data_IF_577192862434
#
_entry.id   IF_577192862434
#
_cell.length_a   1.000
_cell.length_b   1.000
_cell.length_c   1.000
_cell.angle_alpha   90.00
_cell.angle_beta   90.00
_cell.angle_gamma   90.00
#
_symmetry.space_group_name_H-M   'P 1'
#
loop_
_entity.id
_entity.type
_entity.pdbx_description
1 polymer ?
#
# COMPACT_ATOMS: atom_id res chain seq x y z
N UNK A 1 -38.81 -16.54 -71.91
CA UNK A 1 -38.31 -15.30 -70.51
C UNK A 1 -37.60 -16.67 -69.61
N UNK A 2 -36.41 -16.54 -69.63
CA UNK A 2 -35.36 -17.50 -68.56
C UNK A 2 -35.26 -16.54 -67.18
N UNK A 3 -35.59 -16.67 -66.02
CA UNK A 3 -34.32 -16.12 -64.88
C UNK A 3 -33.69 -17.15 -64.64
N UNK A 4 -32.60 -16.99 -64.97
CA UNK A 4 -31.48 -17.16 -64.22
C UNK A 4 -30.63 -16.92 -62.24
N UNK A 5 -30.90 -17.90 -61.56
CA UNK A 5 -30.90 -17.72 -60.53
C UNK A 5 -28.92 -17.75 -60.54
N UNK A 6 -28.71 -17.13 -59.99
CA UNK A 6 -27.39 -16.52 -59.44
C UNK A 6 -27.27 -17.43 -58.14
N UNK A 7 -26.48 -18.76 -57.83
CA UNK A 7 -26.14 -18.84 -56.51
C UNK A 7 -24.98 -17.54 -55.91
N UNK A 8 -24.89 -16.98 -55.45
CA UNK A 8 -23.66 -16.31 -54.36
C UNK A 8 -23.11 -17.09 -53.15
N UNK A 9 -22.21 -18.38 -54.10
CA UNK A 9 -21.40 -19.01 -52.92
C UNK A 9 -20.89 -17.95 -51.63
N UNK A 10 -20.97 -17.79 -50.43
CA UNK A 10 -21.02 -16.98 -49.48
C UNK A 10 -19.55 -17.74 -48.84
N UNK A 11 -18.54 -18.08 -49.01
CA UNK A 11 -16.87 -18.50 -49.00
C UNK A 11 -16.80 -17.90 -47.41
N UNK A 12 -17.00 -18.64 -45.96
CA UNK A 12 -16.61 -17.81 -44.86
C UNK A 12 -15.80 -19.15 -44.63
N UNK A 13 -14.46 -17.88 -44.71
CA UNK A 13 -13.08 -18.21 -44.44
C UNK A 13 -13.57 -17.93 -42.45
N UNK A 14 -13.27 -19.20 -42.06
CA UNK A 14 -13.06 -19.33 -40.40
C UNK A 14 -11.89 -18.93 -40.46
N UNK A 15 -10.99 -18.00 -39.73
CA UNK A 15 -9.55 -18.07 -39.55
C UNK A 15 -9.47 -18.20 -37.94
N UNK A 16 -9.25 -19.69 -38.14
CA UNK A 16 -8.80 -20.48 -36.85
C UNK A 16 -7.53 -19.49 -36.04
N UNK A 17 -7.29 -18.56 -35.34
CA UNK A 17 -6.55 -18.01 -34.78
C UNK A 17 -6.11 -19.10 -33.72
N UNK A 18 -4.73 -19.86 -34.37
CA UNK A 18 -4.29 -20.92 -33.94
C UNK A 18 -3.46 -19.77 -32.89
N UNK A 19 -4.23 -20.08 -31.18
CA UNK A 19 -2.87 -19.71 -30.28
C UNK A 19 -2.41 -20.27 -29.99
N UNK A 20 -0.95 -19.81 -30.39
CA UNK A 20 0.50 -20.32 -29.90
C UNK A 20 0.02 -20.58 -27.96
N UNK A 21 0.59 -22.39 -28.33
CA UNK A 21 -0.05 -22.62 -26.45
C UNK A 21 1.79 -22.10 -25.72
N UNK A 22 1.45 -20.84 -25.39
CA UNK A 22 2.75 -20.47 -24.31
C UNK A 22 2.93 -20.88 -23.21
N UNK A 23 3.65 -21.97 -23.15
CA UNK A 23 3.71 -22.55 -22.17
C UNK A 23 5.03 -21.43 -21.25
N UNK A 24 5.54 -21.94 -19.81
CA UNK A 24 6.34 -21.68 -19.04
C UNK A 24 7.85 -21.99 -18.88
N UNK A 25 8.17 -22.89 -19.91
CA UNK A 25 9.27 -23.00 -20.62
C UNK A 25 10.20 -22.55 -21.55
N UNK A 26 8.87 -21.18 -22.47
CA UNK A 26 9.14 -20.19 -23.35
C UNK A 26 9.71 -19.09 -22.65
N UNK A 27 9.71 -18.77 -21.11
CA UNK A 27 10.13 -18.00 -20.26
C UNK A 27 11.97 -17.84 -19.93
N UNK A 28 12.33 -17.41 -20.70
CA UNK A 28 14.04 -17.13 -20.77
C UNK A 28 14.76 -16.30 -19.60
N UNK A 29 14.00 -15.44 -19.17
CA UNK A 29 14.18 -14.62 -17.84
C UNK A 29 13.66 -13.71 -17.43
N UNK A 30 13.56 -13.98 -16.05
CA UNK A 30 12.40 -13.39 -15.10
C UNK A 30 13.59 -12.15 -14.45
N UNK A 31 12.98 -10.96 -14.78
CA UNK A 31 13.45 -9.71 -14.28
C UNK A 31 12.97 -9.13 -12.93
N UNK A 32 13.63 -9.52 -11.48
CA UNK A 32 12.72 -8.85 -10.36
C UNK A 32 12.83 -7.77 -10.27
N UNK A 33 12.36 -6.31 -10.53
CA UNK A 33 12.37 -4.98 -10.53
C UNK A 33 11.77 -4.79 -8.49
N UNK A 34 12.38 -5.05 -7.61
CA UNK A 34 12.23 -4.68 -5.90
C UNK A 34 12.48 -3.58 -5.46
N UNK A 35 11.08 -2.41 -5.73
CA UNK A 35 10.93 -1.11 -4.91
C UNK A 35 10.73 -1.35 -3.50
N UNK A 36 11.68 -0.42 -3.08
CA UNK A 36 11.57 -0.41 -1.80
C UNK A 36 11.29 0.85 -1.37
N UNK A 37 11.32 1.29 0.05
CA UNK A 37 11.17 0.62 1.33
C UNK A 37 10.23 1.44 2.16
N UNK A 38 8.70 0.69 1.91
CA UNK A 38 7.83 1.50 2.14
C UNK A 38 6.71 0.39 3.03
N UNK A 39 6.19 0.85 3.97
CA UNK A 39 5.27 -0.08 4.54
C UNK A 39 3.95 -0.36 3.53
N UNK A 40 3.36 -1.86 3.83
CA UNK A 40 2.00 -2.36 3.41
C UNK A 40 1.20 -1.23 3.57
N UNK A 41 0.85 -0.71 4.55
CA UNK A 41 -0.03 0.14 4.87
C UNK A 41 0.18 1.84 4.06
N UNK A 42 1.46 2.27 3.97
CA UNK A 42 1.45 3.11 3.23
C UNK A 42 0.78 3.04 1.82
N UNK A 43 1.31 2.16 0.82
CA UNK A 43 0.29 1.82 -0.38
C UNK A 43 -1.30 1.41 0.09
N UNK A 44 -1.57 0.28 0.57
CA UNK A 44 -3.04 -0.18 0.43
C UNK A 44 -3.71 -0.28 1.57
N UNK A 45 -3.10 0.42 2.56
CA UNK A 45 -3.94 0.45 4.41
C UNK A 45 -5.13 1.40 3.95
N UNK A 46 -5.55 2.36 2.69
CA UNK A 46 -6.47 2.32 2.08
C UNK A 46 -7.64 1.98 1.40
N UNK A 47 -6.90 0.70 0.53
CA UNK A 47 -7.43 0.06 -0.32
C UNK A 47 -8.46 -0.86 0.16
N UNK A 48 -9.38 -0.71 -0.45
CA UNK A 48 -10.38 -1.78 -0.66
C UNK A 48 -10.33 -3.05 -0.74
N UNK A 49 -11.11 -4.14 -0.14
CA UNK A 49 -10.94 -5.46 -0.12
C UNK A 49 -9.60 -5.99 0.27
N UNK A 50 -9.11 -5.06 0.96
CA UNK A 50 -7.48 -5.55 2.16
C UNK A 50 -7.71 -5.22 3.40
N UNK A 51 -7.11 -6.48 4.32
CA UNK A 51 -7.11 -5.91 5.52
C UNK A 51 -6.44 -4.53 5.92
N UNK A 52 -6.53 -3.31 5.34
CA UNK A 52 -6.36 -2.00 6.02
C UNK A 52 -6.92 -1.49 6.91
N UNK A 53 -6.92 -0.17 7.16
CA UNK A 53 -7.43 0.99 7.77
C UNK A 53 -9.15 0.30 8.04
N UNK A 54 -9.79 -0.43 7.22
CA UNK A 54 -11.06 -0.11 7.09
C UNK A 54 -11.77 -1.73 7.50
N UNK A 55 -10.36 -2.24 8.35
CA UNK A 55 -10.73 -3.96 8.75
C UNK A 55 -11.63 -3.95 9.65
N UNK A 56 -13.25 -4.62 9.93
CA UNK A 56 -14.09 -4.75 10.62
C UNK A 56 -13.65 -5.67 11.83
N UNK A 57 -12.20 -6.56 11.60
CA UNK A 57 -12.16 -7.50 12.43
C UNK A 57 -10.68 -6.95 12.92
N UNK A 58 -10.31 -5.48 12.91
CA UNK A 58 -9.20 -4.74 13.51
C UNK A 58 -8.57 -5.10 15.06
N UNK A 59 -7.17 -5.64 14.94
CA UNK A 59 -6.39 -5.91 16.32
C UNK A 59 -7.25 -4.86 17.57
N UNK A 60 -7.38 -5.33 18.72
CA UNK A 60 -7.40 -4.47 19.52
C UNK A 60 -6.18 -4.52 20.62
N UNK A 61 -5.73 -3.42 20.92
CA UNK A 61 -4.59 -3.60 21.94
C UNK A 61 -4.72 -3.75 23.14
N UNK A 62 -4.52 -4.59 24.09
CA UNK A 62 -5.06 -4.76 25.55
C UNK A 62 -4.32 -4.06 26.54
N UNK A 63 -3.29 -3.15 26.10
CA UNK A 63 -2.85 -1.75 27.03
C UNK A 63 -3.73 -0.67 26.75
N UNK A 64 -3.87 -0.74 25.87
CA UNK A 64 -5.10 0.89 25.22
C UNK A 64 -6.34 0.26 25.37
N UNK A 65 -6.66 -0.25 25.22
CA UNK A 65 -8.13 -0.79 24.45
C UNK A 65 -8.73 -0.11 23.81
N UNK A 66 -8.17 0.13 22.55
CA UNK A 66 -8.50 1.04 21.73
C UNK A 66 -8.19 0.17 20.20
N UNK A 67 -7.66 -0.04 19.36
CA UNK A 67 -7.85 -0.40 17.58
C UNK A 67 -6.29 -0.02 17.63
N UNK A 68 -5.20 -1.45 16.80
CA UNK A 68 -4.04 -0.67 16.58
C UNK A 68 -3.78 0.46 15.83
N UNK A 69 -4.72 1.04 15.04
CA UNK A 69 -4.46 1.82 14.30
C UNK A 69 -4.39 3.57 15.19
N UNK A 70 -4.79 3.54 16.83
CA UNK A 70 -4.62 3.86 17.69
C UNK A 70 -3.49 4.31 18.62
N UNK A 71 -2.47 5.11 17.93
CA UNK A 71 -1.15 4.65 18.21
C UNK A 71 -0.53 5.53 19.43
N UNK A 72 -0.31 5.27 20.80
CA UNK A 72 0.28 6.23 21.56
C UNK A 72 1.66 6.94 21.36
N UNK A 73 1.03 8.30 21.84
CA UNK A 73 2.39 9.24 21.35
C UNK A 73 3.13 9.52 22.72
N UNK A 74 4.54 8.78 22.60
CA UNK A 74 5.14 9.70 23.97
C UNK A 74 6.31 11.20 23.42
N UNK A 75 6.05 12.49 23.70
CA UNK A 75 6.66 12.98 23.03
C UNK A 75 8.53 12.77 23.39
N UNK A 76 8.51 12.57 24.54
CA UNK A 76 10.19 11.89 25.17
C UNK A 76 10.64 11.25 24.12
N UNK A 77 10.40 10.28 23.09
CA UNK A 77 10.49 9.30 22.32
C UNK A 77 10.60 9.50 21.06
N UNK A 78 9.81 10.55 20.34
CA UNK A 78 10.05 11.00 19.67
C UNK A 78 10.40 12.72 18.99
N UNK A 79 11.48 12.70 18.29
CA UNK A 79 12.13 13.96 17.88
C UNK A 79 11.27 15.09 17.72
N UNK A 80 11.67 15.82 18.11
CA UNK A 80 10.69 17.40 18.39
C UNK A 80 10.61 17.74 16.61
N UNK A 81 11.30 17.65 15.86
CA UNK A 81 11.83 17.83 14.27
C UNK A 81 10.48 17.30 13.40
N UNK A 82 10.06 15.90 14.00
CA UNK A 82 9.07 14.94 13.33
C UNK A 82 7.82 14.67 14.16
N UNK A 83 7.86 15.26 15.34
CA UNK A 83 6.52 15.13 15.87
C UNK A 83 5.23 15.43 15.49
N UNK A 84 4.24 15.13 15.09
CA UNK A 84 2.85 15.45 14.44
C UNK A 84 2.22 16.89 14.91
N UNK A 85 2.32 16.91 16.36
CA UNK A 85 1.56 18.12 17.28
C UNK A 85 2.24 17.72 18.48
N UNK A 86 2.74 19.13 19.14
CA UNK A 86 2.81 19.15 20.23
C UNK A 86 2.06 18.39 21.61
N UNK A 87 0.69 18.81 21.42
CA UNK A 87 -0.15 17.84 22.17
C UNK A 87 -0.83 16.58 21.92
N UNK A 88 -0.27 15.96 21.26
CA UNK A 88 -0.95 14.80 20.52
C UNK A 88 -0.63 13.90 21.69
N UNK A 89 -1.64 13.42 22.34
CA UNK A 89 -1.15 11.60 23.08
C UNK A 89 -1.53 10.77 22.12
N UNK A 90 -1.95 10.66 20.84
CA UNK A 90 -2.23 9.34 20.11
C UNK A 90 -1.85 9.92 18.72
N UNK A 91 -2.10 9.30 17.91
CA UNK A 91 -1.75 9.10 16.33
C UNK A 91 -2.38 8.27 15.43
N UNK A 92 -3.35 8.69 14.51
CA UNK A 92 -3.79 7.89 13.42
C UNK A 92 -3.33 7.61 12.32
N UNK A 93 -3.80 6.72 11.55
CA UNK A 93 -3.51 6.48 10.56
C UNK A 93 -3.77 8.11 9.34
N UNK A 94 -2.42 8.93 8.88
CA UNK A 94 -2.55 10.21 8.33
C UNK A 94 -1.96 10.32 6.86
N UNK A 95 -2.68 11.23 5.96
CA UNK A 95 -2.53 11.18 4.67
C UNK A 95 -0.70 11.53 4.69
N UNK A 96 0.55 11.46 3.91
CA UNK A 96 1.31 12.13 3.92
C UNK A 96 1.78 13.25 3.65
N UNK A 97 0.29 13.70 2.60
CA UNK A 97 0.60 15.28 2.02
C UNK A 97 0.22 16.06 2.71
N UNK A 98 -1.01 16.02 3.87
CA UNK A 98 -1.25 17.13 4.36
C UNK A 98 -0.45 18.38 5.25
N UNK A 99 0.63 18.10 5.01
CA UNK A 99 1.40 19.21 5.25
C UNK A 99 1.34 20.49 4.72
N UNK A 100 0.98 20.20 3.68
CA UNK A 100 0.80 21.24 2.76
C UNK A 100 2.42 21.54 1.81
N UNK A 101 2.68 22.42 0.89
CA UNK A 101 3.80 22.67 0.66
C UNK A 101 4.24 22.12 -0.66
N UNK A 102 5.48 21.72 -0.74
CA UNK A 102 6.06 21.00 -2.26
C UNK A 102 5.97 19.14 -1.69
N UNK A 103 4.66 18.94 -1.60
CA UNK A 103 3.77 17.98 -1.43
C UNK A 103 4.44 16.49 -1.68
N UNK A 104 4.92 16.90 -2.67
CA UNK A 104 5.92 15.96 -3.80
C UNK A 104 7.13 15.46 -3.10
N UNK A 105 7.52 16.39 -2.73
CA UNK A 105 9.00 16.18 -1.96
C UNK A 105 8.63 15.40 -0.55
N UNK A 106 7.80 15.86 -0.08
CA UNK A 106 7.28 15.61 1.37
C UNK A 106 6.87 14.30 1.43
N UNK A 107 6.17 13.48 0.18
CA UNK A 107 5.41 12.27 0.04
C UNK A 107 6.74 11.37 -0.26
N UNK A 108 7.88 11.66 -1.37
CA UNK A 108 8.49 10.68 -1.88
C UNK A 108 9.60 10.55 -0.83
N UNK A 109 10.33 12.17 -0.42
CA UNK A 109 11.51 12.23 0.54
C UNK A 109 11.12 11.78 2.12
N UNK A 110 9.84 11.17 2.62
CA UNK A 110 10.09 10.96 4.09
C UNK A 110 10.56 10.00 4.97
N UNK A 111 10.62 10.84 6.41
CA UNK A 111 11.88 10.08 6.80
C UNK A 111 11.52 8.76 6.97
N UNK A 112 12.07 7.97 6.75
CA UNK A 112 12.35 5.92 7.03
C UNK A 112 12.19 5.76 8.05
N UNK A 113 11.32 5.18 9.13
CA UNK A 113 11.48 4.31 10.35
C UNK A 113 12.62 3.47 10.04
N UNK A 114 13.06 2.85 10.74
CA UNK A 114 14.24 1.49 11.35
C UNK A 114 13.71 0.18 10.75
N UNK A 115 14.44 -0.76 9.63
CA UNK A 115 13.83 -1.62 9.72
C UNK A 115 14.69 -2.77 10.37
N UNK A 116 15.23 -2.38 11.58
CA UNK A 116 15.99 -3.74 12.61
C UNK A 116 14.82 -4.30 13.00
N UNK A 117 15.19 -5.60 13.38
CA UNK A 117 14.97 -6.54 14.17
C UNK A 117 14.33 -5.88 15.44
N UNK A 118 14.77 -5.18 16.11
CA UNK A 118 15.22 -4.14 17.57
C UNK A 118 13.57 -3.76 17.52
N UNK A 119 14.08 -2.47 16.34
CA UNK A 119 12.60 -1.47 16.45
C UNK A 119 11.20 -2.01 15.93
N UNK A 120 11.63 -2.94 15.18
CA UNK A 120 10.16 -3.90 14.61
C UNK A 120 9.31 -4.82 16.13
N UNK A 121 10.38 -5.49 16.81
CA UNK A 121 9.92 -6.02 18.14
C UNK A 121 9.40 -5.21 18.87
N UNK A 122 10.02 -4.02 19.10
CA UNK A 122 9.57 -2.88 19.71
C UNK A 122 8.27 -2.33 19.93
N UNK A 123 8.21 -1.85 18.13
CA UNK A 123 6.72 -1.56 18.05
C UNK A 123 5.47 -2.50 17.69
N UNK A 124 5.62 -4.07 17.73
CA UNK A 124 4.81 -4.73 17.68
C UNK A 124 4.77 -5.51 19.18
N UNK A 125 5.78 -5.05 20.48
CA UNK A 125 5.10 -5.31 21.65
C UNK A 125 4.49 -6.36 22.33
N UNK A 126 5.05 -7.52 21.84
CA UNK A 126 4.50 -9.10 22.64
C UNK A 126 2.98 -8.76 22.13
N UNK A 127 2.57 -8.33 20.67
CA UNK A 127 1.22 -8.60 20.39
C UNK A 127 0.87 -7.85 20.32
N UNK A 128 0.41 -6.66 21.03
CA UNK A 128 -0.29 -5.26 21.00
C UNK A 128 -0.32 -4.47 19.91
N UNK A 129 0.64 -4.53 19.28
CA UNK A 129 1.02 -3.95 18.03
C UNK A 129 0.65 -2.29 18.22
N UNK A 130 1.01 -1.64 19.48
CA UNK A 130 0.88 -0.45 19.38
C UNK A 130 1.98 0.53 20.61
N UNK A 131 3.13 0.22 19.06
CA UNK A 131 4.10 0.86 19.78
C UNK A 131 4.67 1.45 18.42
N UNK A 132 4.47 1.19 17.40
CA UNK A 132 4.94 1.65 16.20
C UNK A 132 5.19 3.30 16.23
N UNK A 133 4.50 4.35 16.23
CA UNK A 133 5.20 5.74 16.65
C UNK A 133 6.21 6.00 17.60
N UNK A 134 6.27 5.11 18.68
CA UNK A 134 7.16 5.56 19.81
C UNK A 134 8.56 4.99 19.26
N UNK A 135 8.26 3.27 18.95
CA UNK A 135 9.61 2.67 18.99
C UNK A 135 10.06 3.01 17.19
N UNK A 136 9.40 3.77 16.19
CA UNK A 136 10.04 4.00 14.50
C UNK A 136 9.85 5.38 14.66
N UNK A 137 8.90 5.74 13.86
CA UNK A 137 8.19 7.26 13.92
C UNK A 137 6.97 7.70 13.61
N UNK A 138 6.47 8.40 13.50
CA UNK A 138 5.21 9.24 13.21
C UNK A 138 4.79 8.45 11.61
N UNK A 139 5.61 8.63 10.53
CA UNK A 139 5.50 8.02 9.55
C UNK A 139 5.35 6.91 9.57
N UNK A 140 5.42 5.66 9.79
CA UNK A 140 5.13 4.38 10.19
C UNK A 140 4.14 4.25 9.70
N UNK A 141 2.91 5.24 10.44
CA UNK A 141 1.60 4.87 10.21
C UNK A 141 0.60 5.92 9.16
N UNK A 142 1.95 6.00 8.43
CA UNK A 142 1.53 7.55 7.16
C UNK A 142 0.82 6.40 6.04
N UNK A 143 0.07 7.52 4.88
CA UNK A 143 -0.46 6.33 3.76
C UNK A 143 -0.29 7.24 2.82
N UNK A 144 -0.34 6.63 1.10
CA UNK A 144 -0.63 7.49 0.29
C UNK A 144 -2.01 6.99 -0.37
N UNK A 145 -2.37 8.16 -0.92
CA UNK A 145 -3.57 8.03 -1.98
C UNK A 145 -2.89 7.79 -3.18
N UNK A 146 -4.46 7.21 -3.91
CA UNK A 146 -3.93 6.99 -5.58
C UNK A 146 -3.16 8.11 -6.47
N UNK A 147 -3.56 9.38 -5.83
CA UNK A 147 -2.85 10.85 -6.34
C UNK A 147 -1.70 10.87 -6.47
N UNK A 148 -1.33 10.39 -5.24
CA UNK A 148 0.58 10.65 -4.96
C UNK A 148 0.66 9.40 -5.52
N UNK A 149 0.36 8.73 -6.01
CA UNK A 149 1.46 7.26 -6.44
C UNK A 149 0.47 7.12 -7.58
N UNK A 150 0.48 7.53 -9.05
CA UNK A 150 -0.64 7.59 -9.83
C UNK A 150 -0.25 6.36 -11.04
N UNK A 151 1.28 5.69 -10.63
CA UNK A 151 1.80 4.38 -11.28
C UNK A 151 1.51 3.13 -10.69
N UNK A 152 1.03 3.18 -9.70
CA UNK A 152 0.69 1.74 -9.23
C UNK A 152 -1.10 1.78 -9.06
#
# INVERSE_FOLDING_TARGET
MFITKAFAALAAFVAVAVADEYSLKDIKHIVLFMQENRAFDHYFGTMAGVRGFKDPNVHISNNTGKSVFHQPVDAKKIKASIRPTDDTSELMPWHLNWQGGDWKNRTQCMLTGSNSWKANHAAWNHGQIDQWVNANTPYSIGYYRREDVPVH
#
